data_IF_485579969813
#
_entry.id   IF_485579969813
#
_cell.length_a   1.000
_cell.length_b   1.000
_cell.length_c   1.000
_cell.angle_alpha   90.00
_cell.angle_beta   90.00
_cell.angle_gamma   90.00
#
_symmetry.space_group_name_H-M   'P 1'
#
loop_
_entity.id
_entity.type
_entity.pdbx_description
1 polymer ?
#
# COMPACT_ATOMS: atom_id res chain seq x y z
N UNK A 1 1.30 -5.79 19.84
CA UNK A 1 0.51 -4.66 20.50
C UNK A 1 -0.93 -4.58 20.54
N UNK A 2 -0.96 -4.24 18.98
CA UNK A 2 -2.27 -3.88 18.82
C UNK A 2 -3.41 -5.18 18.67
N UNK A 3 -3.43 -6.36 18.33
CA UNK A 3 -4.15 -7.62 18.45
C UNK A 3 -4.07 -7.99 20.16
N UNK A 4 -3.36 -7.83 20.95
CA UNK A 4 -3.70 -7.89 22.00
C UNK A 4 -4.49 -6.84 22.68
N UNK A 5 -4.33 -5.57 22.32
CA UNK A 5 -5.58 -4.67 22.95
C UNK A 5 -6.79 -5.22 22.55
N UNK A 6 -7.34 -5.58 21.06
CA UNK A 6 -8.37 -5.77 20.67
C UNK A 6 -8.64 -7.21 21.04
N UNK A 7 -7.88 -8.20 21.64
CA UNK A 7 -8.42 -9.22 22.55
C UNK A 7 -8.84 -8.75 23.88
N UNK A 8 -8.58 -7.48 24.28
CA UNK A 8 -8.91 -7.43 25.80
C UNK A 8 -10.18 -6.57 25.49
N UNK A 9 -10.23 -5.63 24.49
CA UNK A 9 -11.62 -4.69 23.91
C UNK A 9 -12.88 -6.04 23.70
N UNK A 10 -12.36 -6.88 23.59
CA UNK A 10 -13.17 -7.87 22.67
C UNK A 10 -13.55 -9.12 24.20
N UNK A 11 -12.97 -8.85 25.19
CA UNK A 11 -13.23 -9.69 26.17
C UNK A 11 -12.59 -11.31 26.07
N UNK A 12 -11.69 -11.52 24.67
CA UNK A 12 -11.27 -12.76 24.19
C UNK A 12 -10.10 -13.06 25.52
N UNK A 13 -9.76 -14.19 26.38
CA UNK A 13 -8.99 -14.62 27.06
C UNK A 13 -7.85 -15.44 26.96
N UNK A 14 -8.59 -15.79 25.20
CA UNK A 14 -7.67 -16.92 24.61
C UNK A 14 -7.42 -16.83 23.10
N UNK A 15 -6.50 -17.11 22.45
CA UNK A 15 -6.04 -16.88 21.16
C UNK A 15 -6.94 -17.69 20.45
N UNK A 16 -7.67 -18.80 21.10
CA UNK A 16 -8.69 -19.54 20.15
C UNK A 16 -10.16 -18.62 19.75
N UNK A 17 -10.42 -18.07 21.58
CA UNK A 17 -12.05 -16.86 21.19
C UNK A 17 -11.06 -15.53 19.87
N UNK A 18 -10.09 -15.40 20.08
CA UNK A 18 -9.99 -14.33 19.18
C UNK A 18 -9.68 -14.80 17.91
N UNK A 19 -9.77 -16.08 17.14
CA UNK A 19 -9.64 -16.94 16.17
C UNK A 19 -11.24 -16.64 15.59
N UNK A 20 -12.30 -17.27 16.91
CA UNK A 20 -13.11 -17.14 16.56
C UNK A 20 -14.14 -16.13 16.27
N UNK A 21 -13.90 -14.61 16.97
CA UNK A 21 -14.41 -13.84 16.14
C UNK A 21 -13.90 -13.58 15.00
N UNK A 22 -12.85 -13.38 14.23
CA UNK A 22 -12.41 -13.39 12.95
C UNK A 22 -13.14 -14.48 12.13
N UNK A 23 -13.49 -15.62 12.31
CA UNK A 23 -14.07 -16.58 11.66
C UNK A 23 -15.46 -15.99 11.55
N UNK A 24 -15.92 -15.78 12.83
CA UNK A 24 -17.28 -14.99 12.42
C UNK A 24 -17.93 -13.82 11.61
N UNK A 25 -17.00 -12.97 11.54
CA UNK A 25 -17.01 -12.09 10.36
C UNK A 25 -16.64 -12.39 9.32
N UNK A 26 -15.64 -12.98 8.51
CA UNK A 26 -15.03 -14.34 7.49
C UNK A 26 -14.79 -15.42 8.17
N UNK A 27 -15.26 -16.63 7.78
CA UNK A 27 -15.30 -17.70 7.80
C UNK A 27 -13.60 -18.78 7.04
N UNK A 28 -13.56 -17.68 6.14
CA UNK A 28 -12.54 -18.19 5.11
C UNK A 28 -11.59 -17.23 5.81
N UNK A 29 -11.24 -16.71 6.90
CA UNK A 29 -10.18 -16.00 7.24
C UNK A 29 -8.79 -16.41 7.54
N UNK A 30 -7.57 -15.70 7.38
CA UNK A 30 -6.24 -16.51 7.16
C UNK A 30 -5.62 -16.09 8.67
N UNK A 31 -6.92 -15.43 9.38
CA UNK A 31 -6.25 -15.94 10.75
C UNK A 31 -6.66 -17.21 11.89
N UNK A 32 -6.17 -17.41 11.53
CA UNK A 32 -5.93 -19.28 11.87
C UNK A 32 -5.26 -19.10 13.07
N UNK A 33 -5.53 -20.24 14.14
CA UNK A 33 -4.87 -20.36 15.31
C UNK A 33 -3.47 -20.92 15.35
N UNK A 34 -2.87 -21.25 14.01
CA UNK A 34 -1.35 -21.72 14.26
C UNK A 34 -0.37 -20.33 14.21
N UNK A 35 -1.10 -18.85 13.07
CA UNK A 35 -0.27 -18.18 12.93
C UNK A 35 -0.95 -17.16 14.17
N UNK A 36 -1.88 -16.76 15.00
CA UNK A 36 -2.35 -16.21 15.94
C UNK A 36 -1.60 -16.04 17.25
N UNK A 37 -1.11 -17.12 17.37
CA UNK A 37 0.08 -17.46 18.06
C UNK A 37 1.03 -16.29 18.28
N UNK A 38 1.63 -16.24 17.22
CA UNK A 38 2.80 -15.60 16.62
C UNK A 38 2.28 -13.97 16.45
N UNK A 39 1.40 -13.90 15.79
CA UNK A 39 0.87 -12.40 15.46
C UNK A 39 0.40 -12.15 17.04
N UNK A 40 -0.10 -12.28 17.41
CA UNK A 40 -0.57 -11.73 18.98
C UNK A 40 0.46 -11.00 19.99
N UNK A 41 1.68 -12.23 19.63
CA UNK A 41 2.81 -12.35 20.35
C UNK A 41 3.86 -11.18 19.93
N UNK A 42 3.23 -10.76 18.48
CA UNK A 42 4.09 -9.74 18.07
C UNK A 42 5.30 -10.16 17.22
N UNK A 43 5.51 -11.53 17.38
CA UNK A 43 6.51 -12.13 16.57
C UNK A 43 6.55 -11.98 14.91
N UNK A 44 5.36 -12.00 14.68
CA UNK A 44 5.61 -11.55 13.23
C UNK A 44 4.01 -10.76 12.84
N UNK A 45 3.79 -10.47 11.84
CA UNK A 45 2.14 -9.77 11.38
C UNK A 45 1.66 -10.04 10.40
N UNK A 46 0.45 -10.21 10.17
CA UNK A 46 -0.58 -10.84 8.51
C UNK A 46 0.29 -10.25 7.73
N UNK A 47 0.22 -11.18 6.63
CA UNK A 47 0.64 -10.86 5.04
C UNK A 47 -0.16 -10.86 4.06
N UNK A 48 -1.57 -10.76 4.81
CA UNK A 48 -2.91 -10.81 3.58
C UNK A 48 -2.99 -9.67 4.18
N UNK A 49 -3.67 -8.98 3.34
CA UNK A 49 -4.53 -7.47 3.78
C UNK A 49 -6.10 -7.65 3.83
N UNK A 50 -5.95 -9.03 3.37
CA UNK A 50 -8.10 -9.81 4.17
C UNK A 50 -8.08 -9.55 6.07
N UNK A 51 -6.34 -10.00 6.34
CA UNK A 51 -6.70 -10.07 7.49
C UNK A 51 -6.96 -8.90 8.17
N UNK A 52 -6.13 -7.71 8.17
CA UNK A 52 -6.36 -6.31 8.60
C UNK A 52 -8.21 -5.90 8.26
N UNK A 53 -8.73 -6.23 6.98
CA UNK A 53 -10.25 -5.99 6.30
C UNK A 53 -10.97 -6.94 7.64
N UNK A 54 -10.50 -7.87 8.08
CA UNK A 54 -11.64 -8.79 9.01
C UNK A 54 -11.14 -8.10 9.96
N UNK A 55 -10.07 -7.73 10.94
CA UNK A 55 -9.60 -6.62 11.99
C UNK A 55 -10.49 -5.37 11.97
N UNK A 56 -10.74 -4.80 11.10
CA UNK A 56 -11.32 -3.40 11.32
C UNK A 56 -12.75 -4.11 11.19
N UNK A 57 -13.04 -4.89 10.79
CA UNK A 57 -14.89 -5.47 10.49
C UNK A 57 -15.36 -5.94 11.73
N UNK A 58 -14.29 -6.58 12.68
CA UNK A 58 -14.84 -7.08 13.91
C UNK A 58 -14.70 -6.07 14.83
N UNK A 59 -13.84 -4.63 14.71
CA UNK A 59 -13.51 -3.49 15.74
C UNK A 59 -14.84 -2.64 15.55
N UNK A 60 -15.31 -2.93 14.33
CA UNK A 60 -16.84 -2.01 13.92
C UNK A 60 -16.15 -0.20 13.49
N UNK A 61 -17.32 0.28 13.70
CA UNK A 61 -17.04 1.36 13.99
C UNK A 61 -16.04 1.95 12.36
N UNK A 62 -16.46 1.93 11.47
CA UNK A 62 -15.71 2.33 10.39
C UNK A 62 -14.51 2.04 9.97
N UNK A 63 -13.82 1.82 10.80
CA UNK A 63 -12.35 1.77 11.03
C UNK A 63 -12.00 1.32 9.68
N UNK A 64 -10.87 1.91 8.81
CA UNK A 64 -10.29 1.38 7.47
C UNK A 64 -9.31 0.61 7.89
N UNK A 65 -9.07 -0.82 6.86
CA UNK A 65 -7.95 -1.74 6.73
C UNK A 65 -6.13 -0.72 7.16
N UNK A 66 -6.41 -0.29 6.45
CA UNK A 66 -5.40 0.60 6.30
C UNK A 66 -4.87 1.43 7.40
N UNK A 67 -5.46 2.21 8.51
CA UNK A 67 -5.49 2.54 9.18
C UNK A 67 -5.26 1.63 10.39
N UNK A 68 -5.77 0.10 10.61
CA UNK A 68 -5.87 -1.02 11.58
C UNK A 68 -4.24 -1.72 11.12
N UNK A 69 -3.61 -1.53 10.59
CA UNK A 69 -2.16 -1.83 9.85
C UNK A 69 -1.11 -0.96 10.06
N UNK A 70 -1.23 0.02 9.54
CA UNK A 70 -0.18 1.18 10.02
C UNK A 70 -0.08 2.13 10.98
N UNK A 71 -1.37 2.31 12.25
CA UNK A 71 -1.69 3.12 13.25
C UNK A 71 -0.61 2.83 14.17
N UNK A 72 0.13 3.54 14.57
CA UNK A 72 0.54 3.74 16.37
C UNK A 72 0.24 2.86 17.34
N UNK A 73 0.83 2.33 17.96
CA UNK A 73 -0.23 1.50 19.20
C UNK A 73 -1.00 2.72 19.94
N UNK A 74 -0.69 3.94 20.10
CA UNK A 74 -1.07 5.23 21.23
C UNK A 74 -2.07 5.18 20.36
N UNK A 75 -2.16 5.89 18.42
CA UNK A 75 -3.41 6.33 18.26
C UNK A 75 -4.63 5.29 17.88
N UNK A 76 -3.99 3.71 17.78
CA UNK A 76 -4.99 2.91 17.90
C UNK A 76 -6.18 2.62 19.07
N UNK A 77 -4.87 2.55 19.74
CA UNK A 77 -5.30 2.71 21.71
C UNK A 77 -6.72 3.91 21.60
N UNK A 78 -6.48 4.86 21.49
CA UNK A 78 -7.37 6.22 21.58
C UNK A 78 -7.89 5.78 20.67
N UNK A 79 -8.01 5.40 19.32
CA UNK A 79 -9.28 5.11 19.10
C UNK A 79 -10.46 4.31 19.10
N UNK A 80 -9.87 3.03 19.69
CA UNK A 80 -10.64 1.81 20.14
C UNK A 80 -11.20 2.35 21.21
N UNK A 81 -10.87 3.01 22.24
CA UNK A 81 -11.07 3.59 23.16
C UNK A 81 -12.57 4.45 23.01
N UNK A 82 -12.79 4.99 21.88
CA UNK A 82 -13.73 5.56 21.38
C UNK A 82 -15.31 4.99 20.81
N UNK A 83 -14.70 3.50 20.86
CA UNK A 83 -15.69 2.57 20.15
C UNK A 83 -16.09 1.62 21.13
N UNK A 84 -14.91 1.22 21.91
CA UNK A 84 -14.94 -0.29 22.78
C UNK A 84 -14.32 0.14 23.80
N UNK A 85 -14.96 -0.43 24.73
CA UNK A 85 -15.25 -0.36 26.39
C UNK A 85 -13.66 -0.89 26.83
N UNK A 86 -12.81 -0.21 26.91
CA UNK A 86 -10.84 -0.67 27.06
C UNK A 86 -10.40 -0.35 28.49
N UNK A 87 -11.11 -1.17 29.87
CA UNK A 87 -10.05 -0.76 30.94
C UNK A 87 -8.76 -0.19 30.86
N UNK A 88 -8.33 1.32 31.44
CA UNK A 88 -6.93 1.87 31.45
C UNK A 88 -5.91 1.44 31.92
N UNK A 89 -6.53 0.82 33.03
CA UNK A 89 -5.13 -0.38 33.85
C UNK A 89 -4.79 -1.51 33.00
N UNK A 90 -5.46 -1.96 32.01
CA UNK A 90 -5.05 -3.21 31.15
C UNK A 90 -4.21 -2.17 30.08
N UNK A 91 -4.88 -1.41 29.35
CA UNK A 91 -3.78 -0.37 28.44
C UNK A 91 -2.76 0.05 29.00
N UNK A 92 -2.56 0.49 30.03
CA UNK A 92 -1.22 0.81 31.24
C UNK A 92 -0.32 -0.33 31.26
N UNK A 93 -0.85 -1.25 31.52
CA UNK A 93 -0.11 -2.30 31.51
C UNK A 93 0.41 -3.17 30.18
N UNK A 94 -0.20 -3.13 29.11
CA UNK A 94 0.51 -3.26 28.25
C UNK A 94 1.30 -2.49 27.05
N UNK A 95 1.40 -1.09 27.64
CA UNK A 95 2.56 0.01 27.50
C UNK A 95 3.73 -0.65 28.06
N UNK A 96 3.36 -0.88 29.93
CA UNK A 96 4.73 -1.45 30.74
C UNK A 96 5.36 -2.37 30.00
N UNK A 97 4.61 -2.93 29.64
CA UNK A 97 5.25 -4.61 28.73
C UNK A 97 5.80 -4.18 27.32
N UNK A 98 5.94 -3.13 26.87
CA UNK A 98 6.29 -2.50 25.57
C UNK A 98 6.44 -1.39 25.58
N UNK A 99 7.63 -0.85 26.02
CA UNK A 99 8.11 0.72 25.96
C UNK A 99 7.99 1.41 24.95
N UNK A 100 7.45 2.82 24.67
CA UNK A 100 7.43 3.46 23.19
C UNK A 100 9.00 4.19 23.33
N UNK A 101 9.81 3.96 22.21
CA UNK A 101 10.93 5.05 22.13
C UNK A 101 10.43 6.55 22.46
N UNK A 102 11.59 7.45 23.10
CA UNK A 102 10.69 8.59 23.36
C UNK A 102 10.75 9.24 21.73
N UNK A 103 9.74 10.03 22.02
CA UNK A 103 9.69 11.14 20.41
C UNK A 103 10.88 11.94 20.10
N UNK A 104 11.00 11.68 19.06
CA UNK A 104 12.12 12.23 18.50
C UNK A 104 12.57 13.78 18.98
N UNK A 105 12.89 14.36 19.79
CA UNK A 105 13.33 15.47 20.02
C UNK A 105 14.15 15.75 18.61
N UNK A 106 13.89 17.35 17.58
CA UNK A 106 14.61 17.36 16.18
C UNK A 106 16.43 17.88 17.30
N UNK A 107 18.00 16.98 17.00
CA UNK A 107 18.96 17.22 17.21
C UNK A 107 19.32 19.15 16.94
N UNK A 108 19.45 19.85 17.51
CA UNK A 108 20.13 21.08 17.11
C UNK A 108 21.33 21.03 17.63
N UNK A 109 22.52 20.52 16.27
CA UNK A 109 23.57 20.50 16.70
C UNK A 109 24.65 19.70 17.26
N UNK A 110 25.44 19.24 15.62
CA UNK A 110 26.78 18.50 16.07
C UNK A 110 26.79 16.99 16.44
N UNK A 111 27.36 16.83 15.55
CA UNK A 111 27.78 15.30 14.85
C UNK A 111 28.73 14.17 15.87
N UNK A 112 28.73 13.57 16.26
CA UNK A 112 29.22 12.74 16.81
C UNK A 112 28.79 11.45 16.78
N UNK A 113 29.89 10.32 15.78
CA UNK A 113 29.67 8.65 15.32
C UNK A 113 29.99 7.93 16.03
N UNK A 114 29.06 7.49 16.81
CA UNK A 114 29.10 6.29 17.13
C UNK A 114 28.01 5.19 16.84
N UNK A 115 28.61 4.36 15.86
CA UNK A 115 27.70 2.94 15.38
C UNK A 115 27.22 1.96 16.43
N UNK A 116 26.49 2.53 16.94
CA UNK A 116 25.40 1.44 17.67
C UNK A 116 24.96 0.56 16.44
N UNK A 117 25.11 -0.57 16.34
CA UNK A 117 24.50 -1.33 15.62
C UNK A 117 23.22 -1.27 16.01
N UNK A 118 22.28 -0.59 16.00
CA UNK A 118 20.76 -1.04 16.38
C UNK A 118 19.88 -2.00 15.44
N UNK A 119 19.60 -3.01 16.47
CA UNK A 119 18.89 -4.10 15.43
C UNK A 119 17.74 -3.20 14.75
N UNK A 120 16.97 -3.80 13.61
CA UNK A 120 15.88 -3.14 12.77
C UNK A 120 14.73 -2.82 13.56
N UNK A 121 14.66 -2.03 14.25
CA UNK A 121 13.24 -1.89 14.82
C UNK A 121 12.15 -1.80 13.41
N UNK A 122 11.02 -2.86 13.54
CA UNK A 122 9.70 -3.05 12.96
C UNK A 122 9.53 -1.47 12.13
N UNK A 123 9.78 -1.17 11.36
CA UNK A 123 9.37 0.18 10.19
C UNK A 123 7.80 -0.21 9.76
N UNK A 124 6.62 0.82 10.16
CA UNK A 124 5.63 0.74 9.75
C UNK A 124 5.18 0.39 8.13
N UNK A 125 6.24 1.04 7.58
CA UNK A 125 6.27 1.23 6.32
C UNK A 125 7.28 0.28 5.19
N UNK A 126 8.03 -0.56 5.87
CA UNK A 126 8.96 -1.11 5.23
C UNK A 126 8.40 -2.11 3.96
N UNK A 127 6.77 -2.13 3.89
CA UNK A 127 6.69 -3.00 2.64
C UNK A 127 5.91 -1.85 1.43
N UNK A 128 6.38 -1.00 1.71
CA UNK A 128 6.65 0.14 0.60
C UNK A 128 7.90 0.27 -0.40
N UNK A 129 8.64 -0.63 0.48
CA UNK A 129 10.21 -0.50 -0.49
C UNK A 129 9.40 -1.66 -1.75
N UNK A 130 10.32 -1.39 -2.94
CA UNK A 130 10.21 -2.69 -4.05
C UNK A 130 10.00 -2.00 -5.42
N UNK A 131 10.17 -2.64 -6.21
CA UNK A 131 9.68 -2.67 -7.59
C UNK A 131 8.01 -2.40 -7.89
N UNK A 132 7.85 -1.38 -8.86
CA UNK A 132 6.13 -2.00 -9.14
C UNK A 132 6.02 -1.27 -10.59
N UNK A 133 5.10 -2.11 -10.99
CA UNK A 133 4.56 -1.46 -12.35
C UNK A 133 3.55 -0.68 -12.71
N UNK A 134 3.79 0.95 -12.81
CA UNK A 134 2.83 1.72 -13.01
C UNK A 134 1.72 1.99 -14.31
N UNK A 135 0.43 2.09 -13.61
CA UNK A 135 -0.89 2.05 -14.76
C UNK A 135 -1.48 3.42 -14.62
N UNK A 136 -1.74 4.13 -15.34
CA UNK A 136 -2.43 4.97 -15.72
C UNK A 136 -3.01 5.73 -16.97
N UNK A 137 -4.18 6.30 -17.00
CA UNK A 137 -4.50 7.00 -18.20
C UNK A 137 -3.68 8.37 -18.57
N UNK A 138 -3.68 8.38 -20.17
CA UNK A 138 -2.42 8.91 -20.94
C UNK A 138 -3.39 10.00 -20.91
N UNK A 139 -2.51 10.95 -20.64
CA UNK A 139 -2.26 12.64 -20.54
C UNK A 139 -2.44 13.30 -21.47
N UNK A 140 -2.20 12.86 -22.88
CA UNK A 140 -2.37 13.26 -24.01
C UNK A 140 -3.13 13.15 -24.39
N UNK A 141 -3.98 14.09 -25.04
CA UNK A 141 -4.98 14.64 -26.14
C UNK A 141 -5.63 13.45 -27.37
N UNK A 142 -3.90 13.52 -27.71
CA UNK A 142 -4.42 12.63 -29.41
C UNK A 142 -4.59 11.02 -28.66
N UNK A 143 -4.24 10.94 -27.09
CA UNK A 143 -4.22 9.14 -26.97
C UNK A 143 -5.26 9.31 -26.22
N UNK A 144 -6.23 10.17 -25.87
CA UNK A 144 -6.92 9.78 -24.88
C UNK A 144 -7.87 8.37 -24.88
N UNK A 145 -7.85 7.88 -23.66
CA UNK A 145 -8.29 6.45 -23.53
C UNK A 145 -7.22 5.59 -23.82
N UNK A 146 -6.04 5.96 -24.23
CA UNK A 146 -4.87 4.90 -24.00
C UNK A 146 -4.23 4.81 -22.78
N UNK A 147 -3.85 3.68 -22.19
CA UNK A 147 -2.67 3.68 -21.26
C UNK A 147 -1.56 4.14 -20.90
N UNK A 148 -1.02 4.43 -20.33
CA UNK A 148 0.44 4.55 -19.99
C UNK A 148 0.58 3.67 -18.97
N UNK A 149 2.25 2.92 -19.41
CA UNK A 149 2.42 1.85 -18.38
C UNK A 149 4.25 2.57 -18.07
N UNK A 150 4.18 2.65 -16.91
CA UNK A 150 5.50 2.86 -16.18
C UNK A 150 5.78 2.42 -15.38
N UNK A 151 7.15 2.63 -14.57
CA UNK A 151 7.81 1.84 -13.31
C UNK A 151 8.27 2.62 -12.20
N UNK A 152 7.81 2.50 -11.18
CA UNK A 152 8.24 3.14 -9.78
C UNK A 152 9.15 2.14 -9.03
N UNK A 153 9.88 2.34 -8.80
CA UNK A 153 11.13 2.06 -7.93
C UNK A 153 11.06 2.87 -6.55
N UNK A 154 10.74 2.45 -5.18
CA UNK A 154 10.57 2.94 -4.37
C UNK A 154 11.89 2.44 -2.83
N UNK A 155 12.78 3.46 -2.74
CA UNK A 155 14.16 3.10 -1.66
C UNK A 155 13.47 3.76 -0.49
N UNK A 156 14.13 2.12 0.79
CA UNK A 156 14.23 3.43 1.85
C UNK A 156 15.46 4.57 1.94
N UNK A 157 15.27 5.79 2.37
CA UNK A 157 15.76 6.82 2.26
C UNK A 157 16.55 6.88 4.34
N UNK A 158 17.49 8.05 4.11
CA UNK A 158 18.17 8.04 5.40
C UNK A 158 16.50 8.79 6.39
N UNK A 159 16.96 7.74 7.60
CA UNK A 159 15.52 8.00 8.72
C UNK A 159 14.38 7.11 8.33
N UNK A 160 13.27 7.84 8.19
CA UNK A 160 11.91 6.91 8.14
C UNK A 160 11.18 7.07 6.74
N UNK A 161 12.24 8.51 6.01
CA UNK A 161 11.70 8.40 4.78
C UNK A 161 12.36 7.97 3.75
N UNK A 162 11.48 7.99 2.25
CA UNK A 162 11.76 6.85 0.85
C UNK A 162 12.39 7.90 0.24
N UNK A 163 13.18 7.16 -0.74
CA UNK A 163 13.28 7.96 -2.35
C UNK A 163 12.01 7.40 -3.20
N UNK A 164 11.62 8.01 -4.49
CA UNK A 164 10.70 7.13 -5.37
C UNK A 164 11.68 7.87 -6.59
N UNK A 165 11.45 6.82 -7.26
CA UNK A 165 12.19 7.06 -9.11
C UNK A 165 11.00 6.65 -10.01
N UNK A 166 10.04 7.29 -10.59
CA UNK A 166 9.61 6.82 -11.58
C UNK A 166 9.66 7.36 -12.83
N UNK A 167 9.64 5.93 -13.87
CA UNK A 167 10.31 6.06 -15.31
C UNK A 167 9.05 5.46 -15.84
N UNK A 168 9.35 6.45 -17.21
CA UNK A 168 7.91 5.98 -18.19
C UNK A 168 8.79 5.67 -19.70
N UNK A 169 8.47 5.00 -20.73
CA UNK A 169 9.59 4.86 -21.72
C UNK A 169 7.97 5.71 -22.39
N UNK A 170 8.64 6.31 -23.20
CA UNK A 170 7.23 6.68 -24.34
C UNK A 170 8.10 6.80 -26.04
N UNK A 171 7.94 7.28 -27.04
CA UNK A 171 8.59 7.31 -28.01
C UNK A 171 10.09 6.86 -28.45
N UNK A 172 10.23 5.89 -27.41
CA UNK A 172 11.74 5.46 -27.59
C UNK A 172 12.34 6.35 -26.55
N UNK A 173 12.22 6.77 -25.88
CA UNK A 173 12.72 7.31 -24.79
C UNK A 173 12.44 7.01 -23.53
N UNK A 174 13.02 7.05 -22.42
CA UNK A 174 13.22 6.68 -20.93
C UNK A 174 12.86 8.42 -20.47
N UNK A 175 11.47 8.62 -19.52
CA UNK A 175 11.41 9.77 -19.21
C UNK A 175 11.02 9.40 -17.31
N UNK A 176 12.16 9.99 -17.00
CA UNK A 176 12.45 9.72 -15.37
C UNK A 176 11.96 10.78 -14.66
N UNK A 177 11.15 10.41 -13.81
CA UNK A 177 10.75 11.45 -12.50
C UNK A 177 11.59 10.94 -11.40
N UNK A 178 12.22 12.04 -10.67
CA UNK A 178 12.62 11.27 -8.84
C UNK A 178 12.19 12.59 -7.88
N UNK A 179 12.36 12.12 -6.80
CA UNK A 179 11.93 13.04 -5.63
C UNK A 179 11.85 11.91 -4.08
N UNK A 180 12.09 12.80 -2.87
CA UNK A 180 11.93 12.44 -1.95
C UNK A 180 10.62 12.30 -1.33
N UNK A 181 10.01 11.03 -0.84
CA UNK A 181 8.61 10.59 -0.76
C UNK A 181 8.62 10.47 0.82
N UNK A 182 7.53 11.14 1.90
CA UNK A 182 7.23 11.27 2.70
C UNK A 182 6.10 9.92 2.93
N UNK A 183 6.06 9.22 3.95
CA UNK A 183 5.34 8.41 4.33
C UNK A 183 4.92 8.40 5.51
N UNK A 184 3.74 8.76 5.70
CA UNK A 184 3.09 8.63 7.07
C UNK A 184 2.32 7.58 7.65
N UNK A 185 2.31 6.08 6.54
CA UNK A 185 1.91 4.64 6.61
C UNK A 185 0.68 4.83 6.30
N UNK A 186 -0.48 5.89 6.34
CA UNK A 186 -1.58 5.87 5.67
C UNK A 186 -1.27 6.61 4.36
N UNK A 187 -0.57 7.51 3.64
CA UNK A 187 -0.38 8.17 2.56
C UNK A 187 1.52 8.24 2.44
N UNK A 188 1.50 7.83 1.22
CA UNK A 188 2.46 8.38 0.73
C UNK A 188 3.16 9.44 -0.10
N UNK A 189 3.69 10.36 -0.54
CA UNK A 189 3.80 11.54 -0.96
C UNK A 189 4.91 12.03 -1.54
N UNK A 190 4.81 12.33 -2.90
CA UNK A 190 6.86 13.01 -3.27
C UNK A 190 6.12 14.11 -4.79
N UNK A 191 7.18 14.83 -4.78
CA UNK A 191 7.39 15.52 -5.19
C UNK A 191 8.50 15.59 -6.20
N UNK A 192 7.96 14.92 -7.56
CA UNK A 192 8.96 14.36 -8.43
C UNK A 192 9.90 15.47 -9.13
N UNK A 193 10.96 15.42 -9.78
CA UNK A 193 11.44 16.32 -10.60
C UNK A 193 11.69 15.62 -11.89
N UNK A 194 11.33 16.08 -13.32
CA UNK A 194 11.44 15.28 -14.42
C UNK A 194 12.95 15.29 -14.94
N UNK A 195 13.71 14.28 -15.06
CA UNK A 195 15.45 14.71 -15.90
C UNK A 195 15.18 15.38 -17.08
N UNK A 196 14.00 15.37 -18.04
CA UNK A 196 13.56 15.50 -19.39
C UNK A 196 13.55 17.15 -19.54
N UNK A 197 12.24 16.78 -18.41
CA UNK A 197 10.96 18.84 -19.03
C UNK A 197 11.77 19.38 -17.69
N UNK A 198 12.74 19.11 -17.01
CA UNK A 198 12.69 19.44 -15.56
C UNK A 198 11.54 20.75 -14.37
N UNK A 199 10.56 19.58 -15.30
CA UNK A 199 9.00 20.08 -14.40
C UNK A 199 8.61 19.15 -13.20
N UNK A 200 7.78 19.60 -12.47
CA UNK A 200 7.56 18.96 -11.55
C UNK A 200 6.22 18.36 -11.29
N UNK A 201 6.04 17.25 -10.78
CA UNK A 201 4.99 15.93 -10.91
C UNK A 201 5.04 15.76 -9.16
N UNK A 202 3.37 15.87 -8.85
CA UNK A 202 3.46 15.05 -7.83
C UNK A 202 2.19 13.98 -7.79
N UNK A 203 3.14 13.09 -6.79
CA UNK A 203 2.65 11.90 -6.43
C UNK A 203 2.25 11.56 -5.20
N UNK A 204 0.38 11.57 -4.92
CA UNK A 204 -0.16 11.14 -3.85
C UNK A 204 -0.70 9.78 -3.97
N UNK A 205 0.18 8.47 -3.38
CA UNK A 205 -0.41 7.31 -2.72
C UNK A 205 -0.91 6.98 -1.75
N UNK A 206 -2.00 6.52 -1.54
CA UNK A 206 -2.51 5.82 -0.25
C UNK A 206 -1.82 4.76 0.22
N UNK A 207 -1.16 4.70 1.39
CA UNK A 207 0.03 3.79 1.72
C UNK A 207 -1.28 2.10 1.81
N UNK A 208 -0.44 1.58 1.25
CA UNK A 208 -1.79 0.13 1.41
C UNK A 208 -1.42 -1.01 2.79
N UNK A 209 -2.59 -1.46 3.00
CA UNK A 209 -2.47 -2.38 3.85
C UNK A 209 -0.98 -3.44 3.45
N UNK A 210 -0.70 -3.90 4.34
CA UNK A 210 0.32 -5.51 3.79
C UNK A 210 -0.40 -6.17 3.59
N UNK A 211 0.71 -7.05 2.03
CA UNK A 211 1.48 -7.07 2.00
C UNK A 211 2.23 -5.91 0.72
N UNK A 212 1.17 -4.89 0.64
CA UNK A 212 1.40 -3.58 -0.43
C UNK A 212 1.45 -4.20 -2.08
N UNK A 213 0.78 -5.09 -2.88
CA UNK A 213 0.61 -5.69 -3.82
C UNK A 213 0.12 -4.64 -4.78
N UNK A 214 -0.73 -3.72 -4.29
CA UNK A 214 -1.66 -2.71 -5.11
C UNK A 214 -1.91 -1.77 -4.10
N UNK A 215 -0.84 -0.33 -4.55
CA UNK A 215 -1.14 1.17 -4.49
C UNK A 215 -1.45 2.00 -5.31
N UNK A 216 -2.59 2.49 -4.92
CA UNK A 216 -3.53 3.41 -5.78
C UNK A 216 -3.05 5.24 -4.97
N UNK A 217 -3.46 5.24 -6.18
CA UNK A 217 -3.74 7.15 -6.09
C UNK A 217 -3.23 8.35 -6.45
N UNK A 218 -3.28 9.43 -6.86
CA UNK A 218 -3.18 10.58 -8.30
C UNK A 218 -1.74 10.79 -8.41
N UNK A 219 -1.68 10.86 -9.95
CA UNK A 219 -0.38 11.64 -10.40
C UNK A 219 -1.03 12.86 -11.02
N UNK A 220 0.10 13.92 -10.67
CA UNK A 220 -0.37 15.07 -11.03
C UNK A 220 0.42 15.66 -11.69
N UNK A 221 0.70 17.09 -12.93
CA UNK A 221 1.70 17.22 -13.32
C UNK A 221 1.33 17.94 -14.41
N UNK A 222 2.27 18.46 -15.69
CA UNK A 222 2.18 19.02 -16.73
C UNK A 222 2.35 17.65 -17.94
N UNK A 223 1.15 17.58 -18.95
CA UNK A 223 1.50 16.41 -20.37
C UNK A 223 2.72 16.83 -20.76
N UNK A 224 3.16 15.64 -20.96
CA UNK A 224 4.95 15.39 -21.15
C UNK A 224 5.00 15.62 -23.03
N UNK A 225 4.21 15.12 -23.53
CA UNK A 225 3.98 15.10 -24.85
C UNK A 225 3.07 16.00 -25.38
N UNK A 226 2.70 17.19 -25.09
CA UNK A 226 1.27 18.36 -25.04
C UNK A 226 1.54 19.73 -25.33
N UNK A 227 1.41 20.49 -26.93
CA UNK A 227 1.98 21.58 -26.95
C UNK A 227 2.02 22.42 -26.41
N UNK A 228 0.73 22.50 -25.60
CA UNK A 228 -0.03 23.66 -24.84
C UNK A 228 0.59 22.63 -22.92
N UNK A 229 1.21 21.86 -22.70
CA UNK A 229 2.01 21.74 -21.77
C UNK A 229 0.91 21.94 -20.50
N UNK A 230 -0.58 21.07 -20.83
CA UNK A 230 -1.17 21.42 -20.20
C UNK A 230 -1.04 20.85 -18.12
N UNK A 231 -1.85 21.16 -17.82
CA UNK A 231 -1.41 20.63 -16.23
C UNK A 231 -3.11 19.23 -16.40
N UNK A 232 -2.92 18.62 -15.59
CA UNK A 232 -3.08 17.18 -15.86
C UNK A 232 -3.11 16.74 -14.33
N UNK A 233 -4.38 15.94 -13.80
CA UNK A 233 -4.34 15.06 -12.62
C UNK A 233 -5.05 13.41 -13.11
N UNK A 234 -4.40 12.62 -12.73
CA UNK A 234 -5.33 11.13 -12.90
C UNK A 234 -5.13 10.00 -11.74
N UNK A 235 -5.92 9.01 -11.96
CA UNK A 235 -5.80 8.10 -10.85
C UNK A 235 -4.28 6.79 -11.61
N UNK A 236 -3.49 6.65 -10.44
CA UNK A 236 -2.11 5.66 -10.82
C UNK A 236 -3.00 4.87 -9.94
N UNK A 237 -2.26 3.82 -10.26
CA UNK A 237 -1.89 2.10 -9.79
C UNK A 237 -1.24 1.46 -9.93
N UNK A 238 -0.10 1.30 -8.47
CA UNK A 238 1.11 0.61 -8.56
C UNK A 238 1.02 -0.51 -8.56
N UNK A 239 1.50 -1.92 -9.10
CA UNK A 239 1.51 -3.16 -8.96
C UNK A 239 2.74 -3.58 -8.93
N UNK A 240 3.01 -4.46 -7.76
CA UNK A 240 4.07 -4.65 -7.21
C UNK A 240 4.95 -5.95 -8.19
N UNK A 241 6.28 -5.81 -8.26
CA UNK A 241 6.69 -6.55 -9.50
C UNK A 241 7.49 -7.65 -8.24
N UNK A 242 7.14 -8.83 -8.13
CA UNK A 242 7.71 -10.23 -7.39
C UNK A 242 8.86 -11.01 -7.78
N UNK A 243 9.11 -10.55 -9.13
CA UNK A 243 10.46 -10.60 -9.89
C UNK A 243 11.60 -10.44 -9.48
N UNK A 244 11.45 -8.83 -9.30
CA UNK A 244 12.35 -7.89 -8.92
C UNK A 244 13.19 -7.57 -10.36
N UNK A 245 12.95 -7.99 -11.47
CA UNK A 245 13.48 -7.56 -12.97
C UNK A 245 14.09 -6.34 -12.69
N UNK A 246 15.38 -5.98 -13.07
CA UNK A 246 15.90 -4.46 -13.29
C UNK A 246 15.17 -3.89 -14.98
N UNK A 247 15.30 -5.06 -16.00
CA UNK A 247 13.64 -4.69 -16.87
C UNK A 247 12.83 -6.21 -17.20
N UNK A 248 11.73 -6.39 -16.98
CA UNK A 248 11.00 -6.49 -17.01
C UNK A 248 10.23 -6.38 -18.33
N UNK A 249 9.96 -7.16 -19.50
CA UNK A 249 9.50 -7.22 -20.86
C UNK A 249 8.55 -6.53 -20.62
N UNK A 250 8.34 -5.48 -20.46
CA UNK A 250 7.22 -4.51 -20.35
C UNK A 250 6.66 -4.03 -21.76
N UNK A 251 5.22 -3.75 -21.91
CA UNK A 251 5.22 -3.06 -23.48
C UNK A 251 5.21 -1.31 -23.34
N UNK A 252 5.93 -0.70 -23.65
CA UNK A 252 6.04 0.60 -24.14
C UNK A 252 5.69 1.58 -24.40
N UNK A 253 5.34 2.90 -24.49
CA UNK A 253 4.83 3.81 -25.19
C UNK A 253 3.08 3.56 -24.42
N UNK A 254 1.75 4.52 -25.34
CA UNK A 254 0.63 4.32 -25.63
C UNK A 254 0.10 2.80 -25.99
N UNK A 255 -0.78 2.60 -24.83
CA UNK A 255 -1.56 1.11 -24.92
C UNK A 255 -2.68 1.22 -24.80
N UNK A 256 -3.38 0.40 -25.61
CA UNK A 256 -5.45 0.42 -25.48
C UNK A 256 -5.57 0.05 -24.68
N UNK A 257 -6.59 0.38 -23.93
CA UNK A 257 -7.43 0.49 -22.51
C UNK A 257 -8.06 -1.26 -22.80
N UNK A 258 -6.98 -2.46 -22.18
CA UNK A 258 -7.62 -3.59 -22.59
C UNK A 258 -7.10 -4.66 -21.10
N UNK A 259 -8.02 -5.19 -20.40
CA UNK A 259 -7.86 -6.10 -19.61
C UNK A 259 -7.01 -7.36 -20.00
N UNK A 260 -6.87 -7.57 -21.16
CA UNK A 260 -6.43 -8.63 -21.97
C UNK A 260 -5.00 -8.55 -21.93
N UNK A 261 -4.45 -7.23 -22.37
CA UNK A 261 -3.02 -6.39 -22.27
C UNK A 261 -2.25 -6.33 -21.30
N UNK A 262 -3.29 -5.76 -20.02
CA UNK A 262 -2.62 -5.67 -18.94
C UNK A 262 -2.38 -6.97 -18.28
N UNK A 263 -3.18 -8.22 -18.58
CA UNK A 263 -2.80 -9.54 -17.93
C UNK A 263 -1.99 -10.20 -18.30
N UNK A 264 -1.20 -9.67 -19.28
CA UNK A 264 0.00 -10.27 -20.34
C UNK A 264 1.03 -9.50 -19.36
N UNK A 265 0.81 -8.25 -19.00
CA UNK A 265 1.97 -7.34 -18.76
C UNK A 265 1.80 -8.22 -16.56
N UNK A 266 0.84 -8.01 -16.22
CA UNK A 266 0.78 -9.09 -14.68
C UNK A 266 1.58 -9.73 -14.45
N UNK A 267 1.40 -10.44 -15.58
CA UNK A 267 1.73 -12.08 -15.88
C UNK A 267 3.57 -12.28 -15.72
N UNK A 268 4.12 -11.13 -16.08
CA UNK A 268 5.42 -10.39 -16.59
C UNK A 268 6.06 -9.97 -15.01
N UNK A 269 5.39 -10.02 -14.46
CA UNK A 269 5.31 -9.51 -12.70
C UNK A 269 5.75 -10.34 -12.04
N UNK A 270 4.93 -12.20 -12.28
CA UNK A 270 5.19 -13.13 -11.07
C UNK A 270 3.70 -13.37 -10.64
N UNK A 271 3.22 -13.09 -11.04
CA UNK A 271 0.98 -13.18 -10.42
C UNK A 271 1.13 -14.51 -11.25
N UNK A 272 0.39 -15.47 -10.20
CA UNK A 272 0.49 -17.07 -11.34
C UNK A 272 -0.68 -18.00 -11.89
N UNK A 273 -2.29 -17.09 -11.03
CA UNK A 273 -3.45 -17.42 -11.85
C UNK A 273 -4.43 -16.58 -12.89
N UNK A 274 -3.86 -17.01 -14.15
CA UNK A 274 -4.51 -16.15 -15.03
C UNK A 274 -5.88 -15.88 -15.12
N UNK A 275 -6.98 -16.76 -14.79
CA UNK A 275 -8.20 -16.33 -14.53
C UNK A 275 -8.59 -15.33 -13.18
N UNK A 276 -7.99 -15.42 -12.46
CA UNK A 276 -7.75 -14.53 -11.26
C UNK A 276 -7.23 -12.91 -11.81
N UNK A 277 -6.05 -13.09 -12.62
CA UNK A 277 -5.49 -11.68 -12.96
C UNK A 277 -6.52 -11.12 -13.92
N UNK A 278 -7.33 -11.90 -14.90
CA UNK A 278 -8.14 -11.34 -15.61
C UNK A 278 -9.48 -10.70 -15.10
N UNK A 279 -10.09 -11.12 -13.82
CA UNK A 279 -10.51 -10.48 -12.97
C UNK A 279 -10.18 -9.42 -12.43
N UNK A 280 -8.65 -9.29 -12.08
CA UNK A 280 -8.32 -8.30 -11.33
C UNK A 280 -8.19 -7.19 -12.30
N UNK A 281 -7.45 -6.99 -13.61
CA UNK A 281 -6.96 -6.46 -15.08
C UNK A 281 -8.30 -5.67 -15.16
N UNK A 282 -9.96 -6.10 -15.36
CA UNK A 282 -10.99 -5.58 -15.33
C UNK A 282 -11.44 -4.86 -14.65
N UNK A 283 -11.25 -5.00 -13.22
CA UNK A 283 -11.35 -4.00 -12.32
C UNK A 283 -10.69 -3.08 -12.27
N UNK A 284 -9.06 -3.37 -12.25
CA UNK A 284 -8.36 -2.32 -12.33
C UNK A 284 -8.43 -0.95 -13.41
N UNK A 285 -8.70 -1.40 -14.91
CA UNK A 285 -9.04 -0.73 -15.80
C UNK A 285 -10.49 0.03 -15.78
N UNK A 286 -11.14 -0.21 -14.59
CA UNK A 286 -12.48 -0.19 -14.24
C UNK A 286 -12.65 1.64 -13.70
N UNK A 287 -11.50 1.24 -12.20
CA UNK A 287 -11.01 1.83 -11.07
C UNK A 287 -10.72 3.09 -12.07
N UNK A 288 -9.50 2.96 -12.87
CA UNK A 288 -8.61 4.33 -13.79
C UNK A 288 -9.69 4.88 -14.46
N UNK A 289 -10.60 4.37 -15.05
CA UNK A 289 -11.74 5.09 -15.59
C UNK A 289 -12.70 5.74 -15.23
N UNK A 290 -13.29 5.42 -13.85
CA UNK A 290 -14.18 5.61 -13.57
C UNK A 290 -14.50 7.05 -13.70
N UNK A 291 -15.67 8.02 -13.62
CA UNK A 291 -15.55 9.38 -13.80
C UNK A 291 -15.28 9.71 -12.25
N UNK A 292 -14.65 11.40 -12.05
CA UNK A 292 -14.66 11.72 -11.15
C UNK A 292 -16.19 11.97 -10.60
N UNK A 293 -16.51 11.98 -9.39
CA UNK A 293 -17.81 12.16 -8.10
C UNK A 293 -17.87 13.56 -8.20
N UNK A 294 -18.84 14.24 -8.48
CA UNK A 294 -18.78 15.61 -8.44
C UNK A 294 -17.26 16.27 -8.40
N UNK A 295 -16.75 16.30 -9.51
CA UNK A 295 -15.60 17.09 -9.87
C UNK A 295 -14.31 16.83 -8.53
N UNK A 296 -14.50 16.16 -7.75
CA UNK A 296 -13.70 15.55 -6.96
C UNK A 296 -12.73 14.47 -7.66
N UNK A 297 -11.15 14.48 -7.74
CA UNK A 297 -10.38 13.36 -8.71
C UNK A 297 -10.01 12.50 -7.08
N UNK A 298 -10.61 11.29 -6.48
CA UNK A 298 -10.01 10.74 -5.80
C UNK A 298 -9.83 9.25 -5.70
N UNK A 299 -8.79 8.42 -5.21
CA UNK A 299 -8.87 7.39 -5.01
C UNK A 299 -9.91 6.66 -4.05
N UNK A 300 -11.18 5.90 -4.82
CA UNK A 300 -12.01 5.18 -4.11
C UNK A 300 -11.42 4.25 -3.10
N UNK A 301 -11.47 4.41 -1.53
CA UNK A 301 -11.16 3.32 -0.66
C UNK A 301 -11.42 2.14 -1.18
N UNK A 302 -12.80 2.09 -1.27
CA UNK A 302 -13.12 0.48 -1.53
C UNK A 302 -12.86 -0.31 -2.62
N UNK A 303 -12.92 0.19 -3.44
CA UNK A 303 -12.31 -0.15 -4.69
C UNK A 303 -11.15 -0.34 -4.99
N UNK A 304 -10.44 0.07 -4.34
CA UNK A 304 -8.61 -0.04 -3.72
C UNK A 304 -8.50 -1.08 -3.47
N UNK A 305 -9.49 -1.48 -2.00
CA UNK A 305 -9.06 -2.39 -0.97
C UNK A 305 -9.81 -3.76 -1.84
N UNK A 306 -10.50 -3.41 -2.54
CA UNK A 306 -11.15 -4.99 -3.54
C UNK A 306 -10.06 -5.07 -4.20
N UNK A 307 -9.73 -4.41 -5.05
CA UNK A 307 -8.81 -4.80 -5.64
C UNK A 307 -7.28 -5.14 -5.08
N UNK A 308 -7.21 -4.63 -4.01
CA UNK A 308 -5.72 -5.31 -3.36
C UNK A 308 -5.72 -6.97 -2.95
N UNK A 309 -7.63 -6.90 -2.88
CA UNK A 309 -7.21 -8.38 -1.92
C UNK A 309 -7.64 -9.23 -3.33
N UNK A 310 -8.13 -8.92 -4.64
CA UNK A 310 -7.93 -9.61 -5.70
C UNK A 310 -6.42 -10.38 -5.98
N UNK A 311 -5.59 -8.93 -5.90
CA UNK A 311 -3.89 -9.21 -6.20
C UNK A 311 -3.33 -10.10 -5.37
N UNK A 312 -3.81 -9.79 -3.69
CA UNK A 312 -3.12 -10.61 -2.98
C UNK A 312 -3.46 -11.95 -3.12
N UNK A 313 -4.46 -12.81 -3.36
CA UNK A 313 -4.68 -14.51 -4.11
C UNK A 313 -4.15 -14.72 -5.00
N UNK A 314 -3.91 -13.95 -6.02
CA UNK A 314 -3.01 -14.32 -7.17
C UNK A 314 -1.42 -14.25 -6.95
N UNK A 315 -0.90 -13.40 -5.83
CA UNK A 315 0.43 -13.29 -5.95
C UNK A 315 1.19 -14.52 -5.12
N UNK A 316 2.25 -14.44 -5.55
CA UNK A 316 3.07 -15.80 -5.31
C UNK A 316 3.58 -15.97 -3.81
N UNK A 317 2.82 -16.96 -3.57
CA UNK A 317 2.95 -17.27 -2.46
C UNK A 317 1.20 -17.14 -1.11
N UNK A 318 0.56 -16.54 -2.40
CA UNK A 318 -1.35 -16.93 -1.76
C UNK A 318 -1.76 -18.08 -1.55
N UNK A 319 -1.75 -18.00 -0.26
CA UNK A 319 -2.76 -19.58 0.04
C UNK A 319 -3.39 -19.73 -1.02
N UNK A 320 -3.57 -20.62 -1.77
CA UNK A 320 -4.43 -21.33 -2.02
C UNK A 320 -4.94 -22.70 -0.54
N UNK A 321 -6.09 -22.42 -0.38
CA UNK A 321 -6.29 -23.69 0.46
C UNK A 321 -6.97 -24.11 -0.45
N UNK A 322 -6.43 -25.52 -1.21
CA UNK A 322 -7.03 -26.61 -2.08
C UNK A 322 -7.91 -27.18 -1.11
N UNK A 323 -9.15 -28.06 -1.66
CA UNK A 323 -10.63 -28.27 -0.62
C UNK A 323 -9.98 -29.52 0.04
#
# INVERSE_FOLDING_TARGET
>A
MKLRLTSLALGCSTSKELCARFAAVNPETAFTVQNAYKWVRGKATPRLSSVYDDWARILGGGLAASFVAASSFDEFAQTIRGHLPVPDAALAKLRLDHPTPPPLTPPVGEASARTVVRQPSWRPNHWLAGCYLVISLSWSQAEMGNLILGRAEITPADGDDFAVRYTESLFGQDITMSGPMLCDGRTAQAALRCSLSLRTYFLALRAPSPPANVVGGILSGAALHDFEARSMAGRVVLIRDHLDRRDPPLRQGYLAASPALLDEQIGHLGYVDPPGRMAATTQLLALIQATPVQGLLEMPPDALGALGLDFDRIAPGGTRASP
#
